data_IF_750236567742
#
_entry.id   IF_750236567742
#
_cell.length_a   1.000
_cell.length_b   1.000
_cell.length_c   1.000
_cell.angle_alpha   90.00
_cell.angle_beta   90.00
_cell.angle_gamma   90.00
#
_symmetry.space_group_name_H-M   'P 1'
#
loop_
_entity.id
_entity.type
_entity.pdbx_description
1 polymer ?
#
# COMPACT_ATOMS: atom_id res chain seq x y z
N UNK A 1 1.36 -20.37 22.13
CA UNK A 1 1.89 -20.85 20.43
C UNK A 1 2.30 -22.44 20.36
N UNK A 2 1.73 -23.39 19.90
CA UNK A 2 2.43 -24.81 19.80
C UNK A 2 3.03 -24.42 18.82
N UNK A 3 4.21 -25.17 18.44
CA UNK A 3 5.20 -24.97 17.40
C UNK A 3 4.59 -26.28 16.48
N UNK A 4 5.12 -25.97 15.30
CA UNK A 4 4.39 -27.00 14.08
C UNK A 4 5.08 -28.36 14.16
N UNK A 5 4.58 -29.43 13.66
CA UNK A 5 5.33 -30.12 13.95
C UNK A 5 6.43 -30.60 13.53
N UNK A 6 6.23 -30.06 12.15
CA UNK A 6 7.70 -30.06 11.77
C UNK A 6 9.09 -29.28 11.90
N UNK A 7 8.87 -28.52 12.71
CA UNK A 7 9.70 -27.36 13.66
C UNK A 7 10.12 -28.36 14.58
N UNK A 8 9.17 -28.83 15.62
CA UNK A 8 9.44 -29.78 16.51
C UNK A 8 10.04 -31.06 15.68
N UNK A 9 10.08 -31.64 14.52
CA UNK A 9 11.17 -32.20 14.11
C UNK A 9 12.96 -31.84 13.68
N UNK A 10 12.61 -31.10 13.29
CA UNK A 10 14.09 -30.12 13.26
C UNK A 10 14.59 -30.05 14.26
N UNK A 11 14.27 -29.79 15.15
CA UNK A 11 15.10 -29.16 16.45
C UNK A 11 15.25 -30.70 17.37
N UNK A 12 14.36 -31.39 17.16
CA UNK A 12 15.02 -32.84 17.73
C UNK A 12 16.63 -33.37 16.67
N UNK A 13 16.24 -33.24 15.71
CA UNK A 13 17.71 -34.00 14.77
C UNK A 13 18.80 -33.07 15.05
N UNK A 14 18.85 -31.85 15.25
CA UNK A 14 19.68 -31.13 15.33
C UNK A 14 19.98 -30.75 17.02
N UNK A 15 19.09 -31.69 17.79
CA UNK A 15 20.34 -31.31 19.24
C UNK A 15 20.64 -33.14 19.48
N UNK A 16 20.19 -34.30 18.81
CA UNK A 16 20.95 -35.39 17.94
C UNK A 16 22.19 -35.55 17.38
N UNK A 17 22.41 -34.22 16.98
CA UNK A 17 23.91 -33.79 16.29
C UNK A 17 23.82 -34.02 14.81
N UNK A 18 22.54 -34.04 14.17
CA UNK A 18 22.25 -34.38 12.78
C UNK A 18 22.55 -32.86 12.30
N UNK A 19 22.84 -32.54 11.18
CA UNK A 19 22.73 -31.52 10.36
C UNK A 19 21.51 -30.20 10.09
N UNK A 20 21.77 -29.35 10.30
CA UNK A 20 20.31 -28.38 10.54
C UNK A 20 20.16 -28.48 9.13
N UNK A 21 18.94 -28.85 8.81
CA UNK A 21 18.25 -28.84 7.23
C UNK A 21 17.80 -27.36 6.62
N UNK A 22 18.04 -26.88 7.43
CA UNK A 22 17.93 -24.90 6.80
C UNK A 22 19.46 -24.93 6.10
N UNK A 23 20.58 -25.04 6.30
CA UNK A 23 21.41 -25.21 5.95
C UNK A 23 21.75 -25.68 4.11
N UNK A 24 21.19 -26.94 4.63
CA UNK A 24 20.69 -27.44 2.84
C UNK A 24 19.62 -26.89 2.16
N UNK A 25 18.94 -25.74 2.82
CA UNK A 25 18.24 -25.39 1.62
C UNK A 25 18.04 -24.49 0.88
N UNK A 26 17.52 -24.68 -0.48
CA UNK A 26 17.88 -24.00 -1.33
C UNK A 26 17.42 -22.63 -1.59
N UNK A 27 17.94 -22.13 -2.02
CA UNK A 27 17.76 -20.96 -1.95
C UNK A 27 16.46 -19.64 -2.69
N UNK A 28 15.91 -21.01 -3.33
CA UNK A 28 14.32 -20.77 -3.56
C UNK A 28 13.48 -20.71 -2.73
N UNK A 29 13.62 -21.14 -1.07
CA UNK A 29 13.02 -20.91 -0.20
C UNK A 29 12.98 -19.58 0.71
N UNK A 30 13.94 -18.55 0.67
CA UNK A 30 14.21 -17.43 0.60
C UNK A 30 13.32 -16.41 -0.41
N UNK A 31 13.49 -16.96 -1.75
CA UNK A 31 12.92 -15.95 -2.88
C UNK A 31 11.38 -16.15 -2.46
N UNK A 32 10.57 -15.04 -2.33
CA UNK A 32 9.13 -14.92 -2.90
C UNK A 32 9.03 -15.09 -4.33
N UNK A 33 9.06 -16.12 -4.52
CA UNK A 33 8.31 -17.11 -6.03
C UNK A 33 7.13 -16.78 -6.82
N UNK A 34 6.44 -15.84 -5.75
CA UNK A 34 5.25 -15.59 -6.33
C UNK A 34 5.45 -14.46 -7.82
N UNK A 35 4.63 -14.77 -8.45
CA UNK A 35 4.97 -14.05 -9.71
C UNK A 35 4.15 -12.71 -9.75
N UNK A 36 5.33 -11.36 -9.78
CA UNK A 36 4.68 -10.28 -9.82
C UNK A 36 3.03 -10.32 -11.28
N UNK A 37 1.87 -10.05 -10.68
CA UNK A 37 0.70 -9.77 -10.89
C UNK A 37 0.61 -8.43 -10.96
N UNK A 38 0.58 -7.89 -12.44
CA UNK A 38 -0.27 -6.52 -13.03
C UNK A 38 -1.45 -6.41 -11.90
N UNK A 39 -1.79 -5.40 -11.66
CA UNK A 39 -3.40 -5.11 -10.89
C UNK A 39 -4.31 -5.88 -11.36
N UNK A 40 -5.15 -5.89 -10.72
CA UNK A 40 -6.61 -6.28 -11.15
C UNK A 40 -7.37 -5.21 -11.36
N UNK A 41 -8.35 -5.54 -12.07
CA UNK A 41 -9.23 -4.01 -12.68
C UNK A 41 -9.46 -3.29 -11.34
N UNK A 42 -10.49 -3.84 -9.81
CA UNK A 42 -10.46 -3.42 -8.77
C UNK A 42 -9.35 -2.59 -8.38
N UNK A 43 -8.26 -3.32 -8.36
CA UNK A 43 -6.61 -2.81 -7.54
C UNK A 43 -7.00 -1.00 -8.73
N UNK A 44 -6.68 -1.67 -9.79
CA UNK A 44 -6.54 -0.11 -10.54
C UNK A 44 -7.68 1.00 -10.25
N UNK A 45 -8.67 0.57 -10.40
CA UNK A 45 -10.21 1.19 -10.21
C UNK A 45 -9.83 1.82 -8.96
N UNK A 46 -9.74 1.18 -7.82
CA UNK A 46 -9.43 1.88 -6.57
C UNK A 46 -7.63 2.47 -6.22
N UNK A 47 -6.88 2.32 -7.28
CA UNK A 47 -5.73 3.13 -6.96
C UNK A 47 -5.64 4.48 -7.30
N UNK A 48 -5.67 5.04 -6.11
CA UNK A 48 -5.12 6.83 -6.07
C UNK A 48 -4.12 7.35 -6.31
N UNK A 49 -3.69 7.03 -7.45
CA UNK A 49 -2.45 7.35 -8.10
C UNK A 49 -2.15 8.72 -8.22
N UNK A 50 -3.28 9.96 -8.33
CA UNK A 50 -3.38 11.07 -8.55
C UNK A 50 -4.60 11.46 -8.20
N UNK A 51 -4.44 12.47 -6.89
CA UNK A 51 -5.31 13.21 -6.00
C UNK A 51 -5.19 14.45 -7.22
N UNK A 52 -6.12 14.46 -8.15
CA UNK A 52 -6.81 15.64 -8.15
C UNK A 52 -7.73 16.03 -7.46
N UNK A 53 -6.79 17.33 -6.45
CA UNK A 53 -7.64 18.32 -5.98
C UNK A 53 -8.34 18.64 -6.48
N UNK A 54 -10.23 18.48 -6.04
CA UNK A 54 -11.21 19.44 -6.96
C UNK A 54 -10.84 20.24 -6.31
N UNK A 55 -10.75 21.09 -7.25
CA UNK A 55 -10.05 23.10 -6.57
C UNK A 55 -11.58 23.37 -6.55
N UNK A 56 -11.67 23.14 -5.07
CA UNK A 56 -13.08 23.63 -4.51
C UNK A 56 -13.62 24.88 -5.53
N UNK A 57 -14.18 24.95 -5.93
CA UNK A 57 -15.05 26.46 -6.61
C UNK A 57 -15.13 27.51 -5.60
N UNK A 58 -14.50 27.72 -4.54
CA UNK A 58 -14.33 28.48 -3.65
C UNK A 58 -13.34 29.55 -3.97
N UNK A 59 -12.17 29.91 -5.60
CA UNK A 59 -11.87 30.34 -6.04
C UNK A 59 -13.06 31.61 -7.01
N UNK A 60 -14.14 31.23 -7.79
CA UNK A 60 -15.06 31.54 -8.31
C UNK A 60 -15.91 32.11 -7.39
N UNK A 61 -15.92 31.40 -6.22
CA UNK A 61 -17.32 32.10 -5.49
C UNK A 61 -16.70 33.30 -4.30
N UNK A 62 -15.46 33.17 -4.40
CA UNK A 62 -14.87 34.50 -3.80
C UNK A 62 -14.48 35.29 -4.96
N UNK A 63 -14.18 35.35 -6.32
CA UNK A 63 -14.10 36.15 -7.10
C UNK A 63 -15.51 37.28 -7.55
N UNK A 64 -16.63 36.43 -7.30
CA UNK A 64 -18.52 36.88 -7.58
C UNK A 64 -18.65 37.95 -6.85
N UNK A 65 -18.40 37.32 -5.40
CA UNK A 65 -18.80 38.28 -4.14
C UNK A 65 -18.00 39.62 -4.45
N UNK A 66 -16.49 39.57 -4.34
CA UNK A 66 -15.45 40.35 -4.54
C UNK A 66 -16.24 41.44 -5.63
N UNK A 67 -16.63 41.47 -6.72
CA UNK A 67 -16.98 41.83 -7.83
C UNK A 67 -17.99 42.53 -7.57
N UNK A 68 -18.92 41.82 -6.99
CA UNK A 68 -20.12 42.04 -6.38
C UNK A 68 -19.85 43.33 -5.59
N UNK A 69 -19.15 43.43 -4.50
CA UNK A 69 -19.25 44.61 -3.68
C UNK A 69 -18.32 45.59 -3.97
N UNK A 70 -17.21 45.89 -4.84
CA UNK A 70 -16.76 46.87 -5.57
C UNK A 70 -17.84 47.65 -6.80
N UNK A 71 -19.08 47.13 -7.30
CA UNK A 71 -19.86 47.36 -8.34
C UNK A 71 -21.06 48.10 -6.89
N UNK A 72 -21.07 47.76 -5.65
CA UNK A 72 -22.09 48.28 -5.19
C UNK A 72 -21.78 49.42 -4.37
N UNK A 73 -20.27 49.61 -4.30
CA UNK A 73 -19.27 50.61 -3.69
C UNK A 73 -19.07 51.67 -4.80
N UNK A 74 -19.15 51.33 -6.10
CA UNK A 74 -19.22 52.42 -6.70
C UNK A 74 -20.81 53.24 -7.74
N UNK A 75 -21.80 52.69 -6.90
CA UNK A 75 -23.02 52.86 -7.14
C UNK A 75 -23.31 53.86 -6.02
N UNK A 76 -23.09 54.10 -4.82
CA UNK A 76 -22.96 55.14 -4.19
C UNK A 76 -21.95 56.39 -3.41
#
# INVERSE_FOLDING_TARGET
>A
MATSKAKKQRQKLVREGHLNPEIKRSPFALIDLSSKQTKTKKGYLYSKKQQNHQRDDSFFVTFFKFSQFVHISSLK
#
